data_IF_941361839271
#
_entry.id   IF_941361839271
#
_cell.length_a   1.000
_cell.length_b   1.000
_cell.length_c   1.000
_cell.angle_alpha   90.00
_cell.angle_beta   90.00
_cell.angle_gamma   90.00
#
_symmetry.space_group_name_H-M   'P 1'
#
loop_
_entity.id
_entity.type
_entity.pdbx_description
1 polymer ?
#
# COMPACT_ATOMS: atom_id res chain seq x y z
N UNK A 1 16.45 -10.61 -14.28
CA UNK A 1 16.81 -9.67 -13.56
C UNK A 1 15.52 -8.33 -13.83
N UNK A 2 16.21 -7.68 -14.75
CA UNK A 2 15.74 -5.96 -15.73
C UNK A 2 13.98 -6.48 -15.90
N UNK A 3 13.67 -7.04 -16.31
CA UNK A 3 12.07 -7.69 -16.95
C UNK A 3 11.45 -7.60 -15.62
N UNK A 4 11.43 -7.89 -14.52
CA UNK A 4 11.06 -8.12 -12.98
C UNK A 4 11.08 -6.86 -12.33
N UNK A 5 12.38 -6.37 -12.74
CA UNK A 5 12.14 -5.29 -11.96
C UNK A 5 10.98 -4.10 -12.35
N UNK A 6 11.46 -3.86 -13.69
CA UNK A 6 10.31 -3.22 -14.57
C UNK A 6 9.12 -3.45 -14.02
N UNK A 7 8.75 -4.18 -14.09
CA UNK A 7 7.09 -5.17 -13.67
C UNK A 7 7.09 -4.71 -12.17
N UNK A 8 8.19 -4.90 -11.21
CA UNK A 8 7.79 -4.56 -10.00
C UNK A 8 7.77 -2.94 -9.75
N UNK A 9 8.18 -2.04 -10.78
CA UNK A 9 8.09 -0.53 -10.78
C UNK A 9 6.35 -0.24 -11.31
N UNK A 10 6.54 -0.90 -12.50
CA UNK A 10 5.02 -0.88 -13.11
C UNK A 10 4.04 -1.02 -12.52
N UNK A 11 3.97 -1.96 -11.63
CA UNK A 11 2.51 -2.44 -10.85
C UNK A 11 2.69 -2.00 -9.66
N UNK A 12 3.36 -1.85 -8.99
CA UNK A 12 3.88 -0.89 -7.76
C UNK A 12 3.18 0.61 -8.23
N UNK A 13 3.66 0.98 -9.13
CA UNK A 13 2.89 2.62 -9.65
C UNK A 13 1.41 2.36 -10.19
N UNK A 14 0.70 1.39 -11.16
CA UNK A 14 -0.42 0.84 -11.11
C UNK A 14 -1.11 1.22 -10.07
N UNK A 15 -0.95 -0.07 -9.34
CA UNK A 15 -1.67 0.02 -7.24
C UNK A 15 -1.35 1.58 -6.93
N UNK A 16 -0.42 2.01 -7.01
CA UNK A 16 -0.90 3.33 -5.98
C UNK A 16 -1.78 4.22 -6.89
N UNK A 17 -1.41 4.36 -8.42
CA UNK A 17 -2.75 5.00 -9.43
C UNK A 17 -3.92 4.89 -9.11
N UNK A 18 -4.31 3.33 -8.42
CA UNK A 18 -5.74 3.56 -8.03
C UNK A 18 -6.12 3.90 -6.48
N UNK A 19 -5.40 3.37 -5.77
CA UNK A 19 -4.82 3.59 -4.64
C UNK A 19 -4.88 5.22 -4.36
N UNK A 20 -4.48 6.10 -4.71
CA UNK A 20 -4.38 7.63 -4.10
C UNK A 20 -5.36 8.14 -5.05
N UNK A 21 -5.40 7.47 -6.31
CA UNK A 21 -6.93 8.10 -6.86
C UNK A 21 -8.38 7.69 -6.00
N UNK A 22 -8.31 6.61 -6.05
CA UNK A 22 -9.67 6.21 -5.27
C UNK A 22 -9.90 7.74 -4.15
N UNK A 23 -8.45 7.37 -3.24
CA UNK A 23 -8.40 8.57 -1.98
C UNK A 23 -9.06 10.61 -2.78
N UNK A 24 -7.96 10.88 -4.11
CA UNK A 24 -8.21 12.11 -4.78
C UNK A 24 -9.49 11.81 -4.68
N UNK A 25 -10.53 11.13 -5.15
CA UNK A 25 -11.94 10.94 -5.33
C UNK A 25 -12.69 11.32 -4.69
N UNK A 26 -12.59 10.56 -3.15
CA UNK A 26 -13.17 10.67 -1.91
C UNK A 26 -13.16 12.14 -1.34
N UNK A 27 -12.04 12.36 -1.33
CA UNK A 27 -11.50 14.35 -0.81
C UNK A 27 -11.73 15.54 -1.17
N UNK A 28 -11.46 15.08 -2.52
CA UNK A 28 -11.36 16.47 -2.92
C UNK A 28 -12.32 16.78 -3.91
N UNK A 29 -12.75 18.49 -3.21
CA UNK A 29 -14.18 18.93 -4.22
C UNK A 29 -14.15 19.09 -5.47
N UNK A 30 -15.15 18.88 -5.73
CA UNK A 30 -15.74 18.73 -6.98
C UNK A 30 -15.62 17.20 -7.74
N UNK A 31 -14.89 16.60 -7.13
CA UNK A 31 -14.85 14.94 -7.90
C UNK A 31 -16.11 14.28 -7.82
N UNK A 32 -16.26 13.34 -8.83
CA UNK A 32 -17.21 12.76 -9.28
C UNK A 32 -18.08 11.56 -8.10
N UNK A 33 -16.90 11.50 -7.48
CA UNK A 33 -17.33 10.37 -6.31
C UNK A 33 -16.64 10.70 -4.81
N UNK A 34 -17.08 12.04 -5.04
CA UNK A 34 -16.94 13.07 -3.07
C UNK A 34 -18.07 12.29 -2.39
N UNK A 35 -17.11 12.35 -1.30
CA UNK A 35 -17.72 11.47 -0.14
C UNK A 35 -18.51 10.00 -0.46
N UNK A 36 -17.45 9.45 -1.06
CA UNK A 36 -17.77 8.03 -1.15
C UNK A 36 -17.69 7.01 -0.42
N UNK A 37 -16.90 7.38 0.83
CA UNK A 37 -16.20 6.61 1.55
C UNK A 37 -15.77 5.08 1.56
N UNK A 38 -15.10 5.00 2.86
CA UNK A 38 -13.66 3.85 2.99
C UNK A 38 -14.43 2.32 2.38
N UNK A 39 -15.55 2.21 2.17
CA UNK A 39 -16.06 0.90 1.17
C UNK A 39 -15.51 1.00 -0.08
N UNK A 40 -15.74 2.40 -0.79
CA UNK A 40 -15.55 2.29 -1.71
C UNK A 40 -13.89 2.41 -2.31
N UNK A 41 -13.35 2.99 -1.60
CA UNK A 41 -11.58 2.90 -1.32
C UNK A 41 -11.17 1.89 -1.03
N UNK A 42 -11.85 0.87 -0.06
CA UNK A 42 -11.21 -0.34 0.21
C UNK A 42 -11.31 -1.47 -0.76
N UNK A 43 -12.48 -0.98 -1.81
CA UNK A 43 -12.81 -1.93 -3.22
C UNK A 43 -11.79 -1.57 -3.91
N UNK A 44 -11.77 0.02 -4.13
CA UNK A 44 -10.57 -0.20 -5.21
C UNK A 44 -9.48 -0.17 -4.94
N UNK A 45 -8.53 -0.37 -3.81
CA UNK A 45 -7.67 -0.89 -3.56
C UNK A 45 -7.68 -2.72 -4.11
N UNK A 46 -8.49 -2.89 -3.45
CA UNK A 46 -8.50 -4.40 -3.59
C UNK A 46 -8.63 -4.71 -5.16
N UNK A 47 -9.77 -4.32 -5.84
CA UNK A 47 -9.48 -4.56 -7.40
C UNK A 47 -8.16 -3.98 -7.99
N UNK A 48 -7.67 -2.81 -7.86
CA UNK A 48 -6.42 -2.13 -8.42
C UNK A 48 -5.41 -3.37 -8.02
N UNK A 49 -5.21 -3.90 -7.09
CA UNK A 49 -4.02 -4.54 -7.00
C UNK A 49 -4.46 -5.83 -7.69
N UNK A 50 -5.11 -6.17 -8.22
CA UNK A 50 -6.09 -7.56 -8.68
C UNK A 50 -5.80 -7.39 -10.32
N UNK A 51 -5.91 -6.11 -11.01
CA UNK A 51 -5.80 -5.66 -11.96
C UNK A 51 -4.13 -5.46 -12.18
N UNK A 52 -3.61 -4.81 -11.32
CA UNK A 52 -2.19 -5.17 -11.67
C UNK A 52 -1.24 -6.05 -11.76
N UNK A 53 -1.78 -7.15 -10.68
CA UNK A 53 -1.29 -9.00 -10.97
C UNK A 53 -1.92 -9.24 -11.89
N UNK A 54 -3.23 -9.24 -12.76
CA UNK A 54 -3.42 -9.74 -14.25
C UNK A 54 -2.70 -9.46 -15.34
N UNK A 55 -1.74 -8.17 -15.27
CA UNK A 55 -1.34 -7.61 -16.04
C UNK A 55 0.10 -8.07 -16.15
N UNK A 56 0.93 -7.89 -14.57
CA UNK A 56 2.30 -8.17 -14.90
C UNK A 56 2.84 -9.52 -14.16
N UNK A 57 1.52 -10.32 -13.73
CA UNK A 57 2.21 -11.55 -12.79
C UNK A 57 2.63 -11.89 -11.83
N UNK A 58 3.56 -12.51 -11.48
CA UNK A 58 3.92 -12.86 -9.66
C UNK A 58 5.28 -11.83 -9.58
N UNK A 59 4.37 -10.62 -9.08
CA UNK A 59 5.21 -9.61 -8.45
C UNK A 59 4.66 -9.33 -7.48
N UNK A 60 5.50 -8.46 -6.49
CA UNK A 60 5.57 -8.14 -5.23
C UNK A 60 4.43 -7.01 -4.49
N UNK A 61 4.83 -6.06 -5.43
CA UNK A 61 4.46 -4.24 -5.16
C UNK A 61 4.79 -4.53 -3.91
N UNK A 62 5.59 -4.81 -2.92
CA UNK A 62 5.57 -4.92 -1.49
C UNK A 62 6.91 -5.27 -0.86
N UNK A 63 7.59 -4.40 0.07
CA UNK A 63 8.84 -4.20 0.29
C UNK A 63 8.89 -5.55 1.32
N UNK A 64 7.44 -5.94 2.23
CA UNK A 64 7.40 -6.56 3.43
C UNK A 64 6.81 -7.95 2.50
N UNK A 65 6.06 -8.12 1.57
CA UNK A 65 6.08 -9.37 0.80
C UNK A 65 7.41 -10.24 0.34
N UNK A 66 8.77 -9.32 -0.02
CA UNK A 66 9.69 -9.32 -1.03
C UNK A 66 10.86 -9.84 0.03
N UNK A 67 10.72 -9.65 1.54
CA UNK A 67 11.09 -10.20 2.81
C UNK A 67 10.37 -11.23 2.99
N UNK A 68 9.21 -11.29 3.08
CA UNK A 68 8.70 -13.09 3.31
C UNK A 68 9.25 -13.99 2.44
N UNK A 69 9.33 -13.72 0.92
CA UNK A 69 9.84 -14.56 0.08
C UNK A 69 11.22 -14.83 -0.28
N UNK A 70 12.11 -13.90 0.15
CA UNK A 70 13.44 -14.01 0.73
C UNK A 70 13.93 -14.89 1.88
N UNK A 71 12.87 -14.74 2.61
CA UNK A 71 12.97 -15.45 4.07
C UNK A 71 12.72 -17.26 3.45
N UNK A 72 11.96 -17.21 3.38
CA UNK A 72 11.58 -18.34 2.70
C UNK A 72 11.85 -19.03 1.33
N UNK A 73 12.89 -18.49 1.19
CA UNK A 73 13.83 -19.17 -0.07
C UNK A 73 12.80 -18.96 -1.64
N UNK A 74 11.76 -18.13 -1.27
CA UNK A 74 11.25 -18.24 -2.96
C UNK A 74 11.43 -17.00 -3.71
N UNK A 75 12.18 -16.02 -2.94
CA UNK A 75 13.10 -15.19 -4.08
C UNK A 75 14.64 -15.42 -3.57
N UNK A 76 15.82 -14.84 -4.16
CA UNK A 76 17.06 -15.34 -3.75
C UNK A 76 17.30 -13.67 -3.53
N UNK A 77 17.95 -13.36 -1.79
CA UNK A 77 18.15 -12.17 -1.28
C UNK A 77 18.85 -11.29 -2.07
N UNK A 78 19.61 -11.47 -3.38
CA UNK A 78 20.14 -10.81 -4.43
C UNK A 78 19.07 -9.67 -4.49
N UNK A 79 17.91 -10.18 -4.75
CA UNK A 79 16.33 -9.51 -5.39
C UNK A 79 15.87 -8.79 -4.20
N UNK A 80 16.25 -8.47 -3.25
CA UNK A 80 15.78 -7.87 -2.11
C UNK A 80 15.41 -6.07 -2.38
N UNK A 81 17.12 -5.56 -2.20
CA UNK A 81 17.32 -4.42 -2.33
C UNK A 81 16.50 -3.59 -3.89
N UNK A 82 17.08 -4.44 -4.99
CA UNK A 82 16.43 -4.09 -5.94
C UNK A 82 14.84 -3.81 -6.19
N UNK A 83 14.50 -4.70 -5.74
CA UNK A 83 12.58 -5.16 -5.67
C UNK A 83 11.93 -3.58 -5.09
N UNK A 84 12.74 -3.35 -3.64
CA UNK A 84 12.30 -2.35 -2.56
C UNK A 84 12.57 -1.34 -3.15
N UNK A 85 13.84 -1.06 -4.01
CA UNK A 85 13.56 0.51 -4.94
C UNK A 85 13.12 0.56 -6.02
N UNK A 86 12.65 -0.81 -6.41
CA UNK A 86 12.03 -0.44 -7.88
C UNK A 86 10.12 0.06 -7.26
N UNK A 87 9.49 -0.96 -6.16
CA UNK A 87 8.72 -0.66 -5.90
C UNK A 87 8.32 0.76 -4.67
N UNK A 88 9.60 1.12 -4.51
CA UNK A 88 9.30 3.31 -3.96
C UNK A 88 9.35 3.55 -4.82
N UNK A 89 10.43 3.77 -6.45
CA UNK A 89 9.98 4.20 -7.03
C UNK A 89 8.94 4.50 -7.95
N UNK A 90 8.00 3.44 -8.14
CA UNK A 90 6.83 2.77 -8.78
C UNK A 90 5.65 3.57 -7.96
N UNK A 91 5.41 3.61 -6.66
CA UNK A 91 4.67 4.19 -5.92
C UNK A 91 4.90 5.84 -5.96
N UNK A 92 5.85 5.94 -5.78
CA UNK A 92 6.42 7.73 -6.05
C UNK A 92 6.08 8.47 -7.44
N UNK A 93 5.67 7.38 -8.26
CA UNK A 93 5.54 7.95 -9.71
C UNK A 93 4.37 7.89 -9.72
N UNK A 94 3.68 7.07 -9.40
CA UNK A 94 1.98 7.15 -9.26
C UNK A 94 1.36 7.83 -8.85
N UNK A 95 2.28 8.15 -7.27
CA UNK A 95 1.11 9.18 -6.73
C UNK A 95 1.76 10.83 -7.32
N UNK A 96 2.45 10.75 -7.83
CA UNK A 96 3.00 12.09 -8.42
C UNK A 96 1.89 12.12 -10.30
N UNK A 97 1.99 11.16 -10.73
CA UNK A 97 0.76 10.73 -12.19
C UNK A 97 -0.77 11.03 -11.51
N UNK A 98 -1.43 10.73 -9.91
CA UNK A 98 -2.59 11.04 -9.04
C UNK A 98 -2.59 12.16 -9.24
N UNK A 99 -1.59 13.00 -8.94
CA UNK A 99 -1.65 14.65 -8.50
C UNK A 99 -1.69 15.41 -9.77
N UNK A 100 -0.85 14.95 -10.67
CA UNK A 100 -1.19 15.77 -12.23
C UNK A 100 -2.14 15.91 -12.75
N UNK A 101 -2.82 14.05 -12.54
CA UNK A 101 -4.27 13.91 -13.00
C UNK A 101 -5.93 14.47 -12.15
N UNK A 102 -5.30 14.77 -10.86
CA UNK A 102 -6.31 16.03 -10.12
C UNK A 102 -6.01 16.96 -9.50
N UNK A 103 -5.12 17.75 -10.46
CA UNK A 103 -4.46 18.90 -10.39
C UNK A 103 -5.68 20.16 -9.93
N UNK A 104 -6.81 20.23 -11.04
CA UNK A 104 -7.53 21.35 -10.86
C UNK A 104 -8.44 21.03 -9.28
N UNK A 105 -8.74 19.62 -9.25
CA UNK A 105 -9.13 19.90 -7.68
C UNK A 105 -8.62 19.91 -6.77
N UNK A 106 -6.96 19.62 -6.75
CA UNK A 106 -6.46 20.13 -5.56
C UNK A 106 -6.41 21.62 -5.57
N UNK A 107 -6.52 22.35 -6.71
CA UNK A 107 -6.55 24.04 -6.66
C UNK A 107 -7.58 23.97 -6.13
N UNK A 108 -9.47 23.48 -6.62
CA UNK A 108 -10.76 23.79 -5.72
C UNK A 108 -10.52 23.54 -4.07
N UNK A 109 -9.89 22.52 -4.02
CA UNK A 109 -9.93 21.97 -2.11
C UNK A 109 -9.39 22.68 -1.62
N UNK A 110 -8.40 23.95 -1.88
CA UNK A 110 -7.34 25.07 -1.25
C UNK A 110 -8.10 25.56 -0.61
N UNK A 111 -7.69 25.82 0.79
CA UNK A 111 -8.44 26.43 1.65
C UNK A 111 -10.05 25.61 2.11
N UNK A 112 -10.51 24.71 1.52
CA UNK A 112 -11.78 23.93 1.55
C UNK A 112 -11.85 22.63 2.34
N UNK A 113 -10.70 22.08 1.87
CA UNK A 113 -10.64 20.94 2.75
C UNK A 113 -9.34 20.33 3.64
N UNK A 114 -9.75 19.65 4.95
CA UNK A 114 -8.86 19.81 6.04
C UNK A 114 -7.31 19.46 5.88
N UNK A 115 -6.30 19.84 5.85
CA UNK A 115 -4.68 19.54 5.06
C UNK A 115 -4.62 18.47 5.72
N UNK A 116 -4.46 17.65 7.00
CA UNK A 116 -4.52 16.54 7.34
C UNK A 116 -5.62 15.48 6.05
N UNK A 117 -6.82 15.89 5.69
CA UNK A 117 -7.32 14.76 4.51
C UNK A 117 -6.84 14.76 3.14
N UNK A 118 -6.13 16.07 2.91
CA UNK A 118 -5.23 16.30 2.17
C UNK A 118 -4.14 14.98 1.95
N UNK A 119 -3.97 15.16 3.28
CA UNK A 119 -2.21 14.21 3.47
C UNK A 119 -2.63 12.84 3.44
N UNK A 120 -4.29 12.49 3.70
CA UNK A 120 -4.37 11.40 3.76
C UNK A 120 -4.47 10.86 2.70
N UNK A 121 -4.78 11.49 1.53
CA UNK A 121 -4.70 11.14 0.43
C UNK A 121 -3.83 10.10 -0.19
N UNK A 122 -2.75 10.60 0.30
CA UNK A 122 -0.74 10.10 0.13
C UNK A 122 -0.69 8.91 0.57
N UNK A 123 -0.89 9.19 2.07
CA UNK A 123 -0.49 8.26 3.15
C UNK A 123 -1.36 7.63 4.66
N UNK A 124 -1.24 6.95 5.10
CA UNK A 124 -2.12 6.40 6.29
C UNK A 124 -1.52 6.73 7.55
N UNK A 125 -2.82 7.31 8.62
CA UNK A 125 -2.57 8.07 9.59
C UNK A 125 -3.57 7.47 10.35
N UNK A 126 -3.54 6.89 11.40
CA UNK A 126 -4.20 6.95 13.02
C UNK A 126 -5.10 7.82 13.40
N UNK A 127 -6.79 7.45 13.53
CA UNK A 127 -7.17 8.36 14.17
C UNK A 127 -7.06 8.99 15.47
N UNK A 128 -6.57 7.55 16.27
CA UNK A 128 -6.09 7.63 17.37
C UNK A 128 -4.52 7.28 17.78
N UNK A 129 -3.89 8.07 17.73
CA UNK A 129 -2.28 7.96 17.64
C UNK A 129 -2.03 7.77 19.34
N UNK A 130 -1.65 6.33 18.61
CA UNK A 130 -0.21 5.55 20.21
C UNK A 130 0.05 4.65 19.16
N UNK A 131 1.20 4.98 19.10
CA UNK A 131 2.28 4.97 18.46
C UNK A 131 2.64 3.05 18.73
N UNK A 132 2.82 2.07 19.92
CA UNK A 132 3.01 1.23 20.40
C UNK A 132 1.98 0.11 19.59
N UNK A 133 0.57 0.49 19.53
CA UNK A 133 -1.02 -0.16 19.68
C UNK A 133 -0.69 0.22 18.38
N UNK A 134 -0.58 1.67 17.27
CA UNK A 134 -0.80 1.29 15.57
C UNK A 134 0.59 0.15 15.13
N UNK A 135 1.78 0.20 15.92
CA UNK A 135 2.34 -0.83 15.45
C UNK A 135 2.39 -2.11 15.60
N UNK A 136 1.56 -2.41 16.45
CA UNK A 136 0.61 -4.22 16.84
C UNK A 136 0.35 -4.36 15.88
N UNK A 137 -1.14 -3.20 15.42
CA UNK A 137 -1.77 -3.13 14.48
C UNK A 137 -1.17 -3.60 13.43
N UNK A 138 -0.49 -2.78 12.56
CA UNK A 138 0.12 -2.92 11.26
C UNK A 138 0.87 -4.32 11.48
N UNK A 139 1.24 -4.51 12.35
CA UNK A 139 2.28 -5.87 12.24
C UNK A 139 1.16 -7.33 12.19
N UNK A 140 0.28 -7.23 12.75
CA UNK A 140 -0.90 -8.19 13.56
C UNK A 140 -1.39 -8.67 11.39
N UNK A 141 -1.92 -7.38 11.27
CA UNK A 141 -2.72 -6.50 9.95
C UNK A 141 -1.80 -7.27 8.84
N UNK A 142 -0.46 -7.08 8.63
CA UNK A 142 0.54 -7.37 7.79
C UNK A 142 1.05 -8.73 8.09
N UNK A 143 0.87 -9.49 9.43
CA UNK A 143 0.86 -11.19 9.70
C UNK A 143 -0.25 -11.47 8.76
N UNK A 144 -1.60 -11.03 8.70
CA UNK A 144 -2.47 -11.93 8.28
C UNK A 144 -2.77 -11.87 6.65
N UNK A 145 -2.44 -10.53 6.12
CA UNK A 145 -2.33 -10.38 5.15
C UNK A 145 -1.25 -10.99 3.84
N UNK A 146 0.21 -11.34 4.83
CA UNK A 146 0.89 -11.99 3.92
C UNK A 146 0.75 -13.28 3.61
N UNK A 147 0.56 -14.02 4.80
CA UNK A 147 0.00 -15.56 5.32
C UNK A 147 -0.91 -16.04 3.83
N UNK A 148 -1.69 -15.22 4.01
CA UNK A 148 -2.97 -15.16 3.53
C UNK A 148 -2.87 -15.38 1.89
N UNK A 149 -1.89 -14.60 1.58
CA UNK A 149 -1.61 -14.19 0.30
C UNK A 149 -0.16 -15.56 -0.36
N UNK A 150 0.39 -16.00 0.55
CA UNK A 150 1.04 -17.16 0.56
C UNK A 150 0.43 -18.53 0.23
N UNK A 151 -0.26 -18.53 1.20
CA UNK A 151 -1.11 -19.56 1.21
C UNK A 151 -2.12 -19.72 -0.24
N UNK A 152 -2.49 -18.83 -0.57
CA UNK A 152 -3.22 -18.70 -2.01
C UNK A 152 -2.06 -18.97 -3.36
N UNK A 153 -0.96 -18.67 -3.23
CA UNK A 153 0.05 -18.20 -3.96
C UNK A 153 0.85 -19.89 -4.12
N UNK A 154 0.69 -20.33 -3.16
CA UNK A 154 1.19 -22.01 -3.27
C UNK A 154 0.06 -23.06 -3.47
N UNK A 155 -1.55 -22.87 -3.02
CA UNK A 155 -2.29 -23.92 -3.04
C UNK A 155 -3.33 -23.71 -3.74
N UNK A 156 -3.52 -21.93 -4.70
CA UNK A 156 -4.25 -21.95 -5.40
C UNK A 156 -3.99 -20.52 -6.62
N UNK A 157 -2.54 -21.14 -7.10
CA UNK A 157 -1.66 -20.50 -7.98
C UNK A 157 -2.61 -19.49 -9.32
N UNK A 158 -3.52 -20.63 -9.66
CA UNK A 158 -4.45 -19.73 -10.84
C UNK A 158 -5.67 -18.66 -10.49
N UNK A 159 -5.93 -18.38 -8.88
CA UNK A 159 -6.35 -17.88 -8.34
C UNK A 159 -6.10 -16.47 -8.09
N UNK A 160 -4.32 -16.20 -7.83
CA UNK A 160 -3.91 -15.42 -6.84
C UNK A 160 -4.52 -13.77 -7.48
N UNK A 161 -4.82 -13.31 -8.47
CA UNK A 161 -4.99 -12.18 -8.87
C UNK A 161 -6.15 -11.84 -8.03
N UNK A 162 -7.22 -12.85 -7.90
CA UNK A 162 -8.41 -12.54 -7.73
C UNK A 162 -8.29 -13.02 -6.17
N UNK A 163 -8.09 -13.55 -5.48
CA UNK A 163 -7.76 -14.22 -4.28
C UNK A 163 -6.93 -12.83 -3.47
N UNK A 164 -5.44 -12.15 -3.91
CA UNK A 164 -5.10 -11.62 -3.36
C UNK A 164 -6.17 -10.11 -2.89
N UNK A 165 -7.02 -10.08 -4.01
CA UNK A 165 -8.40 -8.62 -3.65
C UNK A 165 -9.03 -9.21 -3.21
N UNK A 166 -9.59 -10.33 -2.86
CA UNK A 166 -10.30 -10.80 -1.70
C UNK A 166 -9.71 -10.40 -0.18
N UNK A 167 -8.65 -10.74 -0.13
CA UNK A 167 -7.58 -11.03 1.10
C UNK A 167 -7.76 -9.45 1.41
N UNK A 168 -7.16 -8.59 0.44
CA UNK A 168 -6.70 -6.95 0.50
C UNK A 168 -8.33 -6.41 0.91
N UNK A 169 -9.27 -6.50 -0.03
CA UNK A 169 -10.50 -6.13 0.84
C UNK A 169 -11.09 -6.71 2.32
N UNK A 170 -10.96 -7.89 2.98
CA UNK A 170 -11.08 -8.44 3.99
C UNK A 170 -10.33 -8.17 5.09
N UNK A 171 -8.90 -7.84 5.24
CA UNK A 171 -8.28 -6.86 6.00
C UNK A 171 -8.59 -5.63 5.90
N UNK A 172 -8.82 -4.69 4.72
CA UNK A 172 -8.94 -3.69 4.95
C UNK A 172 -10.18 -3.37 5.51
N UNK A 173 -11.30 -3.80 5.37
CA UNK A 173 -12.54 -4.10 6.23
C UNK A 173 -12.43 -4.07 7.36
N UNK A 174 -11.49 -5.42 8.05
CA UNK A 174 -11.72 -5.85 8.96
C UNK A 174 -10.90 -5.51 9.94
N UNK A 175 -9.82 -5.18 9.60
CA UNK A 175 -8.41 -4.62 10.64
C UNK A 175 -7.60 -3.13 10.22
N UNK A 176 -8.55 -2.63 9.36
CA UNK A 176 -7.72 -1.27 8.34
C UNK A 176 -8.55 0.27 9.26
N UNK A 177 -9.43 -0.24 10.32
CA UNK A 177 -10.22 0.58 10.71
C UNK A 177 -9.40 1.65 11.52
N UNK A 178 -8.61 1.14 12.30
CA UNK A 178 -7.62 1.88 13.24
C UNK A 178 -6.43 2.65 12.50
N UNK A 179 -5.61 2.13 11.46
CA UNK A 179 -4.36 2.27 11.00
C UNK A 179 -4.47 3.02 9.81
N UNK A 180 -5.53 2.40 8.68
CA UNK A 180 -5.83 2.61 7.23
C UNK A 180 -4.95 1.57 6.53
N UNK A 181 -4.45 0.42 7.21
CA UNK A 181 -3.98 -0.59 6.53
C UNK A 181 -3.30 -0.37 5.61
N UNK A 182 -1.44 0.19 6.19
CA UNK A 182 -0.45 0.38 5.31
C UNK A 182 -0.04 -0.90 4.81
N UNK A 183 0.26 -2.10 5.84
CA UNK A 183 0.39 -3.03 5.01
C UNK A 183 1.91 -3.02 4.38
N UNK A 184 2.77 -2.27 4.00
CA UNK A 184 3.47 -1.89 2.96
C UNK A 184 4.42 -0.75 2.92
N UNK A 185 5.55 -0.87 3.01
CA UNK A 185 6.16 0.29 2.80
C UNK A 185 6.10 1.25 1.55
N UNK A 186 6.02 0.98 0.74
CA UNK A 186 6.08 1.59 -0.49
C UNK A 186 4.97 1.94 -0.80
N UNK A 187 3.90 1.36 -0.62
CA UNK A 187 2.48 1.88 -0.35
C UNK A 187 2.62 3.25 0.44
N UNK A 188 2.79 3.20 1.58
CA UNK A 188 2.79 4.42 2.39
C UNK A 188 3.96 5.33 2.23
N UNK A 189 5.23 5.02 2.31
CA UNK A 189 6.57 5.77 2.16
C UNK A 189 7.09 6.47 0.66
N UNK A 190 6.24 5.75 -0.57
CA UNK A 190 6.36 6.34 -1.79
C UNK A 190 5.42 7.81 -2.00
N UNK A 191 4.17 7.25 -1.44
CA UNK A 191 2.98 8.49 -2.15
C UNK A 191 3.51 9.49 -1.01
N UNK A 192 4.05 9.07 0.18
CA UNK A 192 4.24 10.30 2.01
C UNK A 192 5.35 11.57 1.12
N UNK A 193 6.57 10.81 0.40
CA UNK A 193 7.67 11.68 -0.22
C UNK A 193 7.13 12.07 -1.08
N UNK A 194 5.47 12.08 -2.21
CA UNK A 194 5.57 12.33 -3.16
C UNK A 194 4.52 14.08 -2.64
N UNK A 195 3.90 13.71 -1.79
CA UNK A 195 3.57 14.88 -0.55
C UNK A 195 3.93 16.12 -0.21
N UNK A 196 5.34 15.07 0.43
CA UNK A 196 6.23 16.27 0.50
C UNK A 196 7.05 16.93 -0.56
N UNK A 197 7.35 16.38 -1.55
CA UNK A 197 7.62 17.02 -2.85
C UNK A 197 6.62 18.15 -3.27
N UNK A 198 5.48 17.53 -3.77
CA UNK A 198 4.48 18.65 -4.64
C UNK A 198 4.31 19.97 -3.70
N UNK A 199 3.75 20.90 -4.98
CA UNK A 199 3.45 22.17 -4.39
C UNK A 199 2.56 22.33 -4.07
N UNK A 200 1.71 21.80 -2.92
CA UNK A 200 -0.12 21.74 -2.69
C UNK A 200 0.18 22.74 -1.32
N UNK A 201 -0.82 23.62 -1.54
CA UNK A 201 -0.62 25.04 -0.98
C UNK A 201 -1.39 24.26 0.88
N UNK A 202 -0.57 24.89 1.53
CA UNK A 202 -1.10 24.44 3.44
C UNK A 202 -1.12 23.09 3.65
N UNK A 203 -0.34 22.78 3.54
CA UNK A 203 0.11 21.22 3.80
C UNK A 203 0.25 21.18 5.21
N UNK A 204 -0.49 20.11 5.54
CA UNK A 204 -0.03 19.34 7.01
C UNK A 204 1.30 18.80 7.04
N UNK A 205 1.92 18.85 8.91
CA UNK A 205 3.19 18.23 8.71
C UNK A 205 2.69 16.78 8.10
N UNK A 206 3.46 16.30 7.44
CA UNK A 206 4.15 14.74 6.79
C UNK A 206 3.75 13.33 7.59
N UNK A 207 4.31 13.62 8.74
CA UNK A 207 4.44 12.75 9.65
C UNK A 207 5.85 11.98 10.14
N UNK A 208 6.05 12.09 9.42
CA UNK A 208 7.38 10.84 9.09
C UNK A 208 7.81 9.98 10.20
N UNK A 209 7.72 10.41 11.71
CA UNK A 209 7.84 9.49 12.98
C UNK A 209 6.85 8.85 12.65
N UNK A 210 5.55 9.06 12.42
CA UNK A 210 4.44 8.11 12.53
C UNK A 210 4.91 7.24 10.96
N UNK A 211 5.01 7.44 9.90
CA UNK A 211 5.37 6.69 9.03
C UNK A 211 6.95 6.29 8.81
N UNK A 212 7.77 6.28 9.16
CA UNK A 212 8.72 5.49 9.45
C UNK A 212 8.87 4.52 10.19
N UNK A 213 8.15 4.69 11.40
CA UNK A 213 7.94 3.96 12.74
C UNK A 213 6.64 2.93 12.09
N UNK A 214 6.03 3.37 11.70
CA UNK A 214 4.68 2.53 12.28
C UNK A 214 4.31 1.76 10.37
N UNK A 215 4.51 2.37 9.77
CA UNK A 215 4.60 1.75 8.15
C UNK A 215 5.45 1.63 7.42
N UNK A 216 6.86 2.00 7.82
CA UNK A 216 8.00 1.83 7.52
C UNK A 216 8.52 0.55 8.68
N UNK A 217 8.13 0.02 9.67
CA UNK A 217 8.81 -0.92 10.07
C UNK A 217 7.91 -2.09 10.39
N UNK A 218 6.60 -1.86 11.49
CA UNK A 218 5.80 -3.11 11.28
C UNK A 218 5.28 -4.08 10.48
N UNK A 219 5.27 -3.62 9.01
CA UNK A 219 5.28 -4.33 8.42
C UNK A 219 6.30 -5.77 7.99
N UNK A 220 7.21 -5.40 8.02
CA UNK A 220 8.97 -6.57 7.93
C UNK A 220 8.44 -7.28 8.76
N UNK A 221 8.23 -6.54 10.31
CA UNK A 221 7.75 -7.48 11.63
C UNK A 221 7.15 -8.46 11.32
N UNK A 222 5.62 -8.13 10.72
CA UNK A 222 4.14 -9.32 10.46
C UNK A 222 5.09 -9.30 9.85
N UNK A 223 5.83 -9.75 8.30
CA UNK A 223 6.60 -10.46 7.48
C UNK A 223 7.29 -11.32 7.84
N UNK A 224 8.33 -11.48 8.57
CA UNK A 224 8.80 -12.44 9.48
C UNK A 224 7.85 -13.39 10.25
N UNK A 225 7.25 -13.10 11.01
CA UNK A 225 5.98 -13.52 11.34
C UNK A 225 5.21 -14.22 10.66
N UNK A 226 4.28 -13.70 9.52
CA UNK A 226 3.71 -14.42 8.57
C UNK A 226 5.06 -15.67 7.69
N UNK A 227 6.06 -15.19 7.45
CA UNK A 227 7.09 -16.45 6.85
C UNK A 227 7.72 -17.65 8.02
N UNK A 228 7.37 -17.50 9.15
CA UNK A 228 7.52 -18.31 10.01
C UNK A 228 5.98 -19.07 10.33
N UNK A 229 5.05 -18.27 10.54
CA UNK A 229 3.90 -19.33 10.62
C UNK A 229 3.50 -19.98 9.53
N UNK A 230 3.85 -19.55 8.09
CA UNK A 230 3.50 -20.30 6.76
C UNK A 230 4.66 -21.80 6.59
N UNK A 231 6.07 -21.39 7.62
CA UNK A 231 6.82 -22.31 7.47
C UNK A 231 6.36 -23.60 8.55
N UNK A 232 6.28 -23.19 9.50
CA UNK A 232 5.53 -23.99 10.88
C UNK A 232 3.98 -24.72 10.01
N UNK A 233 3.31 -23.82 9.41
CA UNK A 233 1.58 -24.37 9.49
C UNK A 233 1.04 -24.87 8.04
N UNK A 234 1.80 -24.77 6.91
CA UNK A 234 1.34 -23.94 5.52
C UNK A 234 2.41 -25.49 5.13
N UNK A 235 3.72 -25.65 5.35
CA UNK A 235 5.17 -26.51 4.71
C UNK A 235 5.47 -25.82 3.73
N UNK A 236 5.49 -24.02 3.34
CA UNK A 236 5.99 -23.77 2.74
C UNK A 236 7.30 -22.89 3.22
#
# INVERSE_FOLDING_TARGET
MLHNLIAEFLSTGLMILFGVGVHCDEVLTNTKYHGSGHIFAITTWAFGISVALYIFGGVCMNPAMVLAQCVLGMLPWTSFIPYVIAEFLGALVGALICYVMYKDHFTESEGNVNPIAIRNIFSTNPNCRNLPRNFFVETLATTVFLSAILAVATKYETQLPIGVGLIVWAVGMGLGGTTGFAMNQARDLGPRLAFQLLPIKNKANNDWQYGLLVPGIAPFVGALLAALFCNLFLGI
#
